data_IF_449265754882
#
_entry.id   IF_449265754882
#
_cell.length_a   1.000
_cell.length_b   1.000
_cell.length_c   1.000
_cell.angle_alpha   90.00
_cell.angle_beta   90.00
_cell.angle_gamma   90.00
#
_symmetry.space_group_name_H-M   'P 1'
#
loop_
_entity.id
_entity.type
_entity.pdbx_description
1 polymer ?
#
# COMPACT_ATOMS: atom_id res chain seq x y z
N UNK A 1 12.40 15.66 -30.01
CA UNK A 1 12.19 13.81 -29.38
C UNK A 1 10.46 13.62 -29.23
N UNK A 2 10.97 12.15 -29.04
CA UNK A 2 9.35 11.22 -29.19
C UNK A 2 8.83 11.61 -26.99
N UNK A 3 8.01 12.15 -26.38
CA UNK A 3 7.24 12.28 -25.52
C UNK A 3 7.62 10.79 -24.84
N UNK A 4 7.61 10.18 -23.47
CA UNK A 4 7.75 9.20 -23.27
C UNK A 4 6.88 8.62 -23.00
N UNK A 5 6.39 7.34 -23.73
CA UNK A 5 5.31 6.72 -23.70
C UNK A 5 5.45 5.69 -22.26
N UNK A 6 4.25 5.46 -21.72
CA UNK A 6 4.03 3.91 -20.64
C UNK A 6 2.71 3.34 -21.02
N UNK A 7 3.07 1.91 -20.57
CA UNK A 7 2.45 0.94 -20.98
C UNK A 7 1.85 0.38 -19.41
N UNK A 8 0.63 1.05 -18.54
CA UNK A 8 0.11 0.24 -17.66
C UNK A 8 0.04 -0.89 -17.81
N UNK A 9 0.69 -1.66 -16.72
CA UNK A 9 -0.56 -3.02 -16.63
C UNK A 9 -1.35 -3.71 -16.00
N UNK A 10 -2.82 -3.85 -15.88
CA UNK A 10 -3.94 -3.60 -15.50
C UNK A 10 -5.10 -3.22 -15.51
N UNK A 11 -6.28 -3.94 -15.67
CA UNK A 11 -7.24 -3.39 -15.80
C UNK A 11 -8.26 -2.67 -14.51
N UNK A 12 -7.83 -2.62 -13.37
CA UNK A 12 -8.46 -2.34 -12.75
C UNK A 12 -8.81 -1.18 -12.40
N UNK A 13 -9.43 -0.09 -11.17
CA UNK A 13 -9.95 1.23 -11.14
C UNK A 13 -8.16 1.66 -10.42
N UNK A 14 -7.17 1.00 -9.93
CA UNK A 14 -6.14 1.67 -9.47
C UNK A 14 -4.93 2.04 -10.10
N UNK A 15 -4.96 1.03 -11.39
CA UNK A 15 -4.12 1.12 -12.46
C UNK A 15 -4.69 2.26 -13.46
N UNK A 16 -5.94 1.62 -13.77
CA UNK A 16 -6.79 3.29 -14.51
C UNK A 16 -6.07 4.94 -14.19
N UNK A 17 -6.61 4.51 -12.68
CA UNK A 17 -6.19 5.96 -12.34
C UNK A 17 -4.70 6.51 -12.38
N UNK A 18 -3.42 5.18 -12.40
CA UNK A 18 -2.34 5.54 -12.52
C UNK A 18 -1.70 6.00 -14.23
N UNK A 19 -2.64 5.49 -14.89
CA UNK A 19 -2.98 5.64 -16.33
C UNK A 19 -3.39 7.47 -16.76
N UNK A 20 -4.67 7.27 -15.77
CA UNK A 20 -5.33 8.72 -16.02
C UNK A 20 -4.51 10.12 -15.65
N UNK A 21 -3.50 9.70 -14.11
CA UNK A 21 -2.46 10.90 -13.68
C UNK A 21 -1.49 11.30 -14.94
N UNK A 22 -0.35 9.63 -15.19
CA UNK A 22 0.01 10.20 -16.20
C UNK A 22 -0.18 10.82 -17.23
N UNK A 23 -1.36 10.83 -18.00
CA UNK A 23 -1.56 11.38 -18.93
C UNK A 23 -1.87 13.30 -18.36
N UNK A 24 -2.65 13.53 -17.19
CA UNK A 24 -2.68 14.76 -16.60
C UNK A 24 -1.17 15.23 -16.57
N UNK A 25 -0.38 14.50 -16.13
CA UNK A 25 1.18 15.55 -16.50
C UNK A 25 1.86 14.92 -17.59
N UNK A 26 1.07 15.07 -18.80
CA UNK A 26 1.46 15.10 -19.89
C UNK A 26 2.40 14.19 -21.07
N UNK A 27 2.18 13.04 -20.21
CA UNK A 27 2.83 12.06 -21.35
C UNK A 27 1.50 11.12 -21.35
N UNK A 28 2.16 10.29 -22.42
CA UNK A 28 1.28 9.16 -23.17
C UNK A 28 1.28 8.00 -22.51
N UNK A 29 0.20 7.72 -21.89
CA UNK A 29 -0.35 6.29 -21.21
C UNK A 29 -1.18 5.86 -21.83
N UNK A 30 -1.12 4.43 -21.82
CA UNK A 30 -2.33 3.39 -21.98
C UNK A 30 -1.83 2.27 -21.12
N UNK A 31 -3.53 1.54 -20.68
CA UNK A 31 -3.64 0.61 -20.04
C UNK A 31 -3.68 -0.76 -20.93
N UNK A 32 -3.48 -2.01 -20.57
CA UNK A 32 -3.54 -3.08 -21.14
C UNK A 32 -3.48 -4.47 -20.19
N UNK A 33 -4.29 -5.05 -20.53
CA UNK A 33 -4.47 -6.83 -20.25
C UNK A 33 -3.36 -7.88 -20.37
N UNK A 34 -3.43 -9.16 -20.25
CA UNK A 34 -2.43 -9.70 -20.62
C UNK A 34 -2.75 -9.86 -22.49
N UNK A 35 -4.39 -10.00 -22.87
CA UNK A 35 -4.39 -10.55 -24.28
C UNK A 35 -3.71 -9.43 -25.16
N UNK A 36 -3.40 -7.86 -24.50
CA UNK A 36 -3.44 -7.06 -25.39
C UNK A 36 -1.55 -6.62 -25.71
N UNK A 37 -1.26 -7.38 -24.29
CA UNK A 37 0.16 -7.00 -23.78
C UNK A 37 0.88 -7.23 -25.34
N UNK A 38 0.97 -8.18 -25.58
CA UNK A 38 1.63 -8.68 -26.65
C UNK A 38 1.69 -8.19 -27.98
N UNK A 39 1.10 -6.85 -28.12
CA UNK A 39 0.78 -6.51 -29.64
C UNK A 39 1.30 -4.92 -28.93
N UNK A 40 0.88 -4.37 -27.41
CA UNK A 40 1.07 -3.07 -27.32
C UNK A 40 2.53 -3.19 -26.98
N UNK A 41 2.97 -4.29 -25.97
CA UNK A 41 4.39 -3.88 -25.57
C UNK A 41 5.77 -2.74 -26.40
N UNK A 42 6.34 -3.53 -27.32
CA UNK A 42 7.20 -2.94 -28.83
C UNK A 42 6.69 -1.53 -28.92
N UNK A 43 5.57 -0.76 -28.57
CA UNK A 43 5.65 0.65 -28.84
C UNK A 43 5.47 1.41 -27.45
N UNK A 44 6.28 0.72 -26.61
CA UNK A 44 5.96 1.52 -25.15
C UNK A 44 7.62 1.59 -24.76
N UNK A 45 8.07 2.53 -24.05
CA UNK A 45 9.44 2.21 -23.58
C UNK A 45 9.57 2.09 -21.76
N UNK A 46 8.62 2.28 -21.18
CA UNK A 46 8.33 2.30 -19.99
C UNK A 46 7.15 1.53 -19.66
N UNK A 47 7.18 0.48 -19.02
CA UNK A 47 6.10 -0.41 -18.68
C UNK A 47 6.02 -0.13 -17.29
N UNK A 48 4.66 0.17 -16.52
CA UNK A 48 4.48 -0.12 -14.85
C UNK A 48 3.85 -1.47 -14.90
N UNK A 49 3.97 -2.26 -14.01
CA UNK A 49 3.39 -3.67 -13.28
C UNK A 49 2.52 -2.83 -12.43
N UNK A 50 1.57 -3.70 -12.03
CA UNK A 50 0.87 -3.54 -10.62
C UNK A 50 1.08 -4.02 -9.22
N UNK A 51 0.33 -3.68 -8.07
CA UNK A 51 0.60 -3.84 -7.16
C UNK A 51 -0.46 -4.56 -6.21
N UNK A 52 -0.26 -5.93 -5.77
CA UNK A 52 0.66 -6.73 -6.41
C UNK A 52 1.07 -7.16 -7.25
N UNK A 53 2.48 -7.13 -7.32
CA UNK A 53 2.93 -7.44 -8.99
C UNK A 53 2.66 -8.93 -9.47
N UNK A 54 2.87 -9.80 -8.69
CA UNK A 54 2.39 -11.18 -9.16
C UNK A 54 1.64 -12.09 -8.30
N UNK A 55 0.38 -12.31 -8.76
CA UNK A 55 -0.33 -13.25 -7.60
C UNK A 55 -0.70 -14.49 -8.65
N UNK A 56 -0.57 -15.54 -7.83
CA UNK A 56 -0.69 -17.05 -8.13
C UNK A 56 0.39 -17.30 -9.26
N UNK A 57 1.75 -16.77 -9.15
CA UNK A 57 2.68 -17.04 -9.83
C UNK A 57 2.92 -16.58 -11.14
N UNK A 58 1.83 -15.30 -11.25
CA UNK A 58 1.69 -14.52 -12.54
C UNK A 58 1.83 -13.38 -12.71
N UNK A 59 2.00 -12.43 -13.09
CA UNK A 59 1.54 -10.25 -13.25
C UNK A 59 0.14 -10.48 -12.83
N UNK A 60 -0.52 -9.67 -11.76
CA UNK A 60 -1.93 -9.68 -11.53
C UNK A 60 -2.56 -8.62 -12.19
N UNK A 61 -3.74 -9.95 -12.71
CA UNK A 61 -4.37 -8.89 -14.37
C UNK A 61 -4.06 -9.26 -15.38
N UNK A 62 -3.06 -10.57 -15.62
CA UNK A 62 -3.17 -10.92 -16.48
C UNK A 62 -2.21 -13.10 -17.10
N UNK A 63 -2.00 -13.23 -17.72
CA UNK A 63 -2.13 -14.48 -17.69
C UNK A 63 -1.01 -14.46 -17.95
N UNK A 64 0.34 -13.78 -17.67
CA UNK A 64 1.75 -14.01 -18.15
C UNK A 64 2.69 -13.81 -16.94
N UNK A 65 3.38 -15.06 -17.09
CA UNK A 65 4.48 -15.14 -15.77
C UNK A 65 5.57 -14.19 -16.08
N UNK A 66 6.34 -13.62 -14.91
CA UNK A 66 7.65 -12.46 -15.12
C UNK A 66 8.09 -13.15 -15.80
N UNK A 67 8.95 -14.12 -16.14
CA UNK A 67 9.45 -14.50 -16.81
C UNK A 67 9.25 -14.45 -18.59
N UNK A 68 7.93 -14.90 -18.95
CA UNK A 68 7.33 -15.04 -20.11
C UNK A 68 7.34 -12.83 -20.50
N UNK A 69 7.22 -12.06 -19.82
CA UNK A 69 7.28 -10.99 -19.62
C UNK A 69 9.09 -10.57 -19.79
N UNK A 70 9.52 -10.78 -19.62
CA UNK A 70 11.46 -11.16 -19.33
C UNK A 70 11.93 -10.72 -20.84
N UNK A 71 11.78 -12.28 -21.40
CA UNK A 71 11.96 -12.93 -23.00
C UNK A 71 11.51 -12.04 -23.65
N UNK A 72 10.09 -10.91 -23.45
CA UNK A 72 9.49 -9.89 -24.48
C UNK A 72 9.85 -8.58 -24.56
N UNK A 73 11.03 -8.28 -23.46
CA UNK A 73 11.46 -6.86 -23.12
C UNK A 73 12.64 -6.59 -24.32
N UNK A 74 12.32 -5.59 -25.09
CA UNK A 74 13.50 -5.16 -25.57
C UNK A 74 14.89 -4.27 -25.04
N UNK A 75 15.63 -3.76 -25.29
CA UNK A 75 17.35 -3.60 -24.32
C UNK A 75 16.97 -1.73 -24.23
N UNK A 76 16.50 -1.27 -24.97
CA UNK A 76 15.86 -0.13 -24.40
C UNK A 76 14.21 0.00 -23.41
N UNK A 77 13.86 -1.13 -23.11
CA UNK A 77 12.45 -0.77 -22.48
C UNK A 77 12.68 -1.14 -20.39
N UNK A 78 12.15 -0.27 -20.01
CA UNK A 78 12.21 -0.42 -18.55
C UNK A 78 10.85 -0.95 -17.99
N UNK A 79 11.45 -1.99 -17.04
CA UNK A 79 9.90 -2.00 -16.32
C UNK A 79 9.91 -1.34 -14.35
N UNK A 80 8.64 -0.66 -14.33
CA UNK A 80 8.66 -0.24 -13.41
C UNK A 80 7.35 -0.96 -12.15
N UNK A 81 8.29 -1.88 -10.98
CA UNK A 81 7.24 -2.72 -10.56
C UNK A 81 6.96 -2.47 -9.13
N UNK A 82 6.15 -3.69 -8.57
CA UNK A 82 5.79 -3.09 -7.15
C UNK A 82 6.72 -4.22 -5.88
N UNK A 83 5.90 -4.64 -5.58
CA UNK A 83 6.41 -5.58 -4.47
C UNK A 83 6.84 -6.78 -5.02
N UNK A 84 8.02 -6.86 -5.17
CA UNK A 84 8.73 -8.45 -5.38
C UNK A 84 10.16 -8.39 -4.58
N UNK A 85 10.08 -10.07 -3.90
CA UNK A 85 11.72 -10.34 -3.48
C UNK A 85 12.95 -9.87 -3.81
N UNK A 86 12.72 -9.95 -5.46
CA UNK A 86 14.13 -9.86 -5.52
C UNK A 86 13.68 -9.15 -7.22
N UNK A 87 14.64 -8.61 -8.09
CA UNK A 87 14.51 -7.86 -8.92
C UNK A 87 14.68 -8.75 -10.12
N UNK A 88 13.48 -9.24 -10.88
CA UNK A 88 13.46 -10.56 -12.14
C UNK A 88 14.55 -9.37 -13.38
N UNK A 89 14.14 -8.41 -13.60
CA UNK A 89 14.48 -7.42 -15.07
C UNK A 89 15.79 -7.38 -14.98
N UNK A 90 16.85 -7.41 -13.95
CA UNK A 90 18.29 -7.29 -14.12
C UNK A 90 17.98 -5.40 -14.10
N UNK A 91 19.70 -5.21 -15.01
CA UNK A 91 19.22 -3.40 -14.73
C UNK A 91 17.91 -2.59 -15.86
N UNK A 92 17.06 -2.74 -16.50
CA UNK A 92 15.75 -3.12 -16.86
C UNK A 92 14.88 -2.51 -15.66
N UNK A 93 14.84 -3.30 -14.64
CA UNK A 93 14.31 -3.07 -13.35
C UNK A 93 14.14 -2.32 -12.45
N UNK A 94 13.12 -1.40 -12.27
CA UNK A 94 13.15 -0.41 -11.33
C UNK A 94 11.99 -0.82 -9.87
N UNK A 95 12.16 -1.25 -9.00
CA UNK A 95 11.34 -0.75 -7.95
C UNK A 95 10.23 0.54 -7.67
N UNK A 96 9.26 0.67 -7.81
CA UNK A 96 8.44 1.82 -7.18
C UNK A 96 8.12 1.95 -5.94
N UNK A 97 8.19 0.30 -5.24
CA UNK A 97 7.77 0.36 -3.75
C UNK A 97 9.08 0.57 -3.21
N UNK A 98 9.30 1.81 -3.42
CA UNK A 98 10.36 2.40 -2.45
C UNK A 98 9.80 3.21 -0.97
N UNK A 99 10.66 3.77 -0.31
CA UNK A 99 10.45 4.43 0.82
C UNK A 99 8.85 5.49 0.33
N UNK A 100 9.43 6.79 -0.47
CA UNK A 100 8.78 7.76 -1.03
C UNK A 100 6.96 6.96 -1.18
N UNK A 101 6.58 5.83 -1.95
CA UNK A 101 5.55 5.45 -2.00
C UNK A 101 5.09 4.45 -1.13
N UNK A 102 5.70 4.08 -0.01
CA UNK A 102 5.30 3.46 1.24
C UNK A 102 4.71 4.88 1.92
N UNK A 103 5.36 5.46 2.66
CA UNK A 103 4.96 7.06 2.56
C UNK A 103 3.85 7.14 2.43
N UNK A 104 3.26 7.50 1.30
CA UNK A 104 2.01 7.94 0.37
C UNK A 104 0.94 6.96 0.75
N UNK A 105 1.69 5.40 0.48
CA UNK A 105 0.22 4.47 0.69
C UNK A 105 -0.11 4.37 1.58
N UNK A 106 1.19 4.41 2.99
CA UNK A 106 0.55 4.42 4.09
C UNK A 106 -0.70 5.79 4.88
N UNK A 107 -0.72 6.63 4.17
CA UNK A 107 -1.84 7.70 4.55
C UNK A 107 -2.85 7.49 3.79
N UNK A 108 -3.30 6.70 3.20
CA UNK A 108 -4.36 5.99 2.60
C UNK A 108 -4.96 4.89 3.33
N UNK A 109 -4.39 3.87 3.88
CA UNK A 109 -4.84 2.86 4.64
C UNK A 109 -5.49 3.46 5.93
N UNK A 110 -5.47 4.60 6.86
CA UNK A 110 -6.72 4.76 7.32
C UNK A 110 -7.75 4.58 7.09
N UNK A 111 -7.97 5.93 6.05
CA UNK A 111 -9.99 5.34 5.33
C UNK A 111 -10.36 4.24 4.80
N UNK A 112 -9.64 2.88 4.24
CA UNK A 112 -10.23 1.79 4.37
C UNK A 112 -10.28 1.18 5.65
N UNK A 113 -9.43 1.21 7.23
CA UNK A 113 -9.16 0.91 7.85
C UNK A 113 -11.07 1.18 8.63
N UNK A 114 -11.16 2.76 8.83
CA UNK A 114 -12.35 3.28 8.97
C UNK A 114 -13.57 2.86 8.41
N UNK A 115 -13.34 3.01 7.25
CA UNK A 115 -14.69 2.04 6.71
C UNK A 115 -15.09 0.76 7.12
N UNK A 116 -13.85 -0.18 7.37
CA UNK A 116 -14.15 -1.42 7.66
C UNK A 116 -15.01 -1.54 9.29
N UNK A 117 -14.20 -0.67 10.59
CA UNK A 117 -14.69 -0.36 11.62
C UNK A 117 -16.09 0.17 11.56
N UNK A 118 -16.92 1.46 11.17
CA UNK A 118 -18.09 2.34 10.74
C UNK A 118 -19.38 1.34 10.20
N UNK A 119 -18.15 0.41 9.20
CA UNK A 119 -19.33 -0.66 8.69
C UNK A 119 -19.73 -2.26 9.64
N UNK A 120 -19.11 -2.03 10.90
CA UNK A 120 -19.13 -3.59 11.64
C UNK A 120 -18.87 -2.62 13.02
N UNK A 121 -19.38 -2.00 12.74
CA UNK A 121 -20.65 -1.17 14.40
C UNK A 121 -21.85 -0.57 14.22
N UNK A 122 -22.48 -0.63 15.47
CA UNK A 122 -23.58 0.25 15.63
C UNK A 122 -23.71 1.44 16.92
N UNK A 123 -22.04 1.44 17.41
CA UNK A 123 -21.82 1.95 18.47
C UNK A 123 -21.02 3.47 18.30
N UNK A 124 -21.17 4.37 19.35
CA UNK A 124 -20.59 6.09 18.56
C UNK A 124 -19.38 5.33 19.32
N UNK A 125 -18.39 5.77 18.05
CA UNK A 125 -16.56 5.60 17.89
C UNK A 125 -15.79 5.95 19.05
N UNK A 126 -16.38 7.24 20.02
CA UNK A 126 -15.92 7.79 20.92
C UNK A 126 -16.13 7.07 22.22
N UNK A 127 -16.86 5.78 22.01
CA UNK A 127 -16.72 5.10 23.07
C UNK A 127 -16.47 3.94 22.83
N UNK A 128 -15.73 3.89 21.94
CA UNK A 128 -14.53 2.31 21.58
C UNK A 128 -13.10 2.42 21.96
N UNK A 129 -12.96 1.42 22.46
CA UNK A 129 -11.34 1.60 22.91
C UNK A 129 -10.37 0.46 21.81
N UNK A 130 -9.33 0.98 20.95
CA UNK A 130 -9.09 0.73 20.17
C UNK A 130 -7.26 0.25 20.35
N UNK A 131 -6.96 -0.95 19.74
CA UNK A 131 -5.71 -1.55 20.11
C UNK A 131 -5.08 -1.57 18.59
N UNK A 132 -3.84 -1.07 18.43
CA UNK A 132 -3.12 -1.08 17.17
C UNK A 132 -1.77 -1.48 17.24
N UNK A 133 -2.15 -2.86 16.70
CA UNK A 133 -0.73 -3.93 17.00
C UNK A 133 0.22 -3.12 16.05
N UNK A 134 1.30 -2.66 16.34
CA UNK A 134 2.91 -2.25 15.44
C UNK A 134 3.00 -0.34 15.20
N UNK A 135 3.87 0.02 15.68
CA UNK A 135 3.99 1.52 15.67
C UNK A 135 4.82 2.27 14.00
N UNK A 136 4.77 1.34 12.66
CA UNK A 136 4.96 1.45 11.73
C UNK A 136 4.14 2.63 11.02
N UNK A 137 5.06 2.94 9.59
CA UNK A 137 4.60 3.87 9.10
C UNK A 137 2.90 3.89 8.91
N UNK A 138 2.18 2.46 8.84
CA UNK A 138 0.86 2.49 8.51
C UNK A 138 0.11 2.40 9.67
N UNK A 139 0.84 1.67 11.40
CA UNK A 139 -0.19 1.55 12.56
C UNK A 139 0.18 3.11 13.35
N UNK A 140 0.77 4.13 12.59
CA UNK A 140 0.99 5.34 12.92
C UNK A 140 -0.20 6.24 12.49
N UNK A 141 -0.34 6.31 11.38
CA UNK A 141 -1.17 6.38 10.20
C UNK A 141 -3.01 6.20 11.04
N UNK A 142 -2.86 5.21 11.29
CA UNK A 142 -3.94 4.57 11.86
C UNK A 142 -4.76 5.14 13.20
N UNK A 143 -3.46 5.04 13.91
CA UNK A 143 -3.21 5.66 15.74
C UNK A 143 -3.70 6.96 15.36
N UNK A 144 -3.91 7.68 14.18
CA UNK A 144 -4.00 9.12 14.45
C UNK A 144 -5.16 9.16 13.93
N UNK A 145 -5.74 8.36 12.47
CA UNK A 145 -7.00 8.70 12.32
C UNK A 145 -8.19 8.38 13.60
N UNK A 146 -7.58 7.01 14.07
CA UNK A 146 -8.82 6.79 15.24
C UNK A 146 -8.84 7.32 16.02
N UNK A 147 -7.74 8.38 16.84
CA UNK A 147 -7.59 9.39 17.78
C UNK A 147 -8.78 10.44 17.01
N UNK A 148 -8.84 11.14 16.01
CA UNK A 148 -8.97 12.01 15.15
C UNK A 148 -10.60 12.13 14.94
N UNK A 149 -10.96 10.62 15.19
CA UNK A 149 -12.38 10.39 15.28
C UNK A 149 -12.66 10.24 16.53
N UNK A 150 -12.19 10.10 17.23
CA UNK A 150 -12.49 9.98 19.05
C UNK A 150 -12.09 9.06 19.83
N UNK A 151 -12.18 7.60 18.74
CA UNK A 151 -11.57 6.76 19.73
C UNK A 151 -10.31 6.32 20.64
N UNK A 152 -10.90 5.78 22.26
CA UNK A 152 -9.64 5.68 23.00
C UNK A 152 -8.64 4.18 21.97
N UNK A 153 -7.38 5.19 21.09
CA UNK A 153 -6.61 4.19 21.38
C UNK A 153 -4.61 3.75 22.07
N UNK A 154 -4.98 2.65 22.06
CA UNK A 154 -3.60 2.47 22.53
C UNK A 154 -2.60 1.43 21.82
N UNK A 155 -1.63 1.89 21.40
CA UNK A 155 -0.14 1.37 20.49
C UNK A 155 0.32 0.26 21.36
N UNK A 156 0.42 -0.93 20.43
CA UNK A 156 1.17 -2.20 21.01
C UNK A 156 2.38 -2.15 20.55
N UNK A 157 3.24 -2.74 21.24
CA UNK A 157 4.70 -2.52 20.60
C UNK A 157 5.57 -3.51 21.29
N UNK A 158 6.28 -3.92 20.92
CA UNK A 158 8.33 -4.71 21.27
C UNK A 158 9.01 -3.57 21.43
N UNK A 159 8.94 -2.45 20.57
CA UNK A 159 9.69 -2.00 20.40
C UNK A 159 10.24 -0.34 21.10
N UNK A 160 10.81 -0.64 22.06
CA UNK A 160 10.97 1.02 23.26
C UNK A 160 10.47 2.12 22.08
N UNK A 161 12.25 2.37 21.04
CA UNK A 161 11.66 3.45 20.61
C UNK A 161 10.25 4.03 19.70
N UNK A 162 9.47 3.09 19.34
CA UNK A 162 8.37 2.73 19.17
C UNK A 162 7.10 3.54 20.70
N UNK A 163 7.29 2.90 21.27
CA UNK A 163 6.41 2.95 22.55
C UNK A 163 6.65 4.82 23.07
N UNK A 164 8.35 5.08 23.36
CA UNK A 164 8.30 6.58 23.61
C UNK A 164 7.95 7.63 22.44
N UNK A 165 7.96 7.10 20.91
CA UNK A 165 7.64 7.85 20.01
C UNK A 165 5.89 7.83 20.04
N UNK A 166 5.00 7.42 20.61
CA UNK A 166 3.36 7.43 20.70
C UNK A 166 3.35 7.54 22.00
N UNK A 167 3.85 7.65 22.87
CA UNK A 167 3.92 8.25 24.35
C UNK A 167 3.92 9.68 23.69
N UNK A 168 5.17 10.22 22.78
CA UNK A 168 5.03 12.03 22.81
C UNK A 168 3.83 12.40 21.64
N UNK A 169 3.44 11.71 21.23
CA UNK A 169 1.92 11.74 20.41
C UNK A 169 0.87 12.07 21.16
N UNK A 170 1.09 11.93 22.27
CA UNK A 170 0.04 11.90 23.63
C UNK A 170 -1.02 10.42 23.26
N UNK A 171 -0.23 8.76 23.24
CA UNK A 171 -0.92 7.78 22.69
C UNK A 171 -0.31 7.03 23.96
N UNK A 172 -1.61 5.97 24.48
CA UNK A 172 -0.80 5.16 25.66
C UNK A 172 0.00 4.02 24.79
N UNK A 173 0.73 3.38 25.42
CA UNK A 173 1.49 2.49 24.72
C UNK A 173 2.11 1.22 26.21
N UNK A 174 1.46 0.09 25.27
CA UNK A 174 1.73 -1.71 25.83
C UNK A 174 2.30 -2.39 25.43
N UNK A 175 3.08 -3.02 26.05
CA UNK A 175 3.65 -4.31 25.19
C UNK A 175 2.77 -5.35 24.67
N UNK A 176 3.33 -6.28 24.35
CA UNK A 176 2.52 -7.49 23.92
C UNK A 176 2.06 -8.52 24.97
N UNK A 177 2.87 -8.99 25.87
CA UNK A 177 2.25 -9.55 27.75
C UNK A 177 1.30 -8.53 27.81
N UNK A 178 1.21 -6.98 28.09
CA UNK A 178 0.03 -6.36 28.54
C UNK A 178 -1.06 -6.27 27.54
N UNK A 179 -0.83 -6.69 26.55
CA UNK A 179 -1.57 -6.77 25.81
C UNK A 179 -2.48 -8.06 25.55
N UNK A 180 -1.74 -8.88 25.56
CA UNK A 180 -2.34 -10.58 25.91
C UNK A 180 -3.43 -10.61 27.46
N UNK A 181 -2.71 -9.55 28.30
CA UNK A 181 -3.76 -9.64 29.67
C UNK A 181 -5.25 -9.00 29.48
N UNK A 182 -4.99 -7.70 28.69
CA UNK A 182 -6.26 -6.92 28.55
C UNK A 182 -6.83 -7.06 26.83
N UNK A 183 -6.43 -8.11 26.27
CA UNK A 183 -6.79 -8.31 24.84
C UNK A 183 -8.66 -8.16 24.97
N UNK A 184 -9.11 -8.79 25.82
CA UNK A 184 -10.76 -8.74 25.67
C UNK A 184 -11.71 -7.30 26.00
N UNK A 185 -10.64 -6.40 26.55
CA UNK A 185 -11.20 -4.82 27.02
C UNK A 185 -11.22 -4.04 25.23
N UNK A 186 -10.28 -4.51 24.63
CA UNK A 186 -10.34 -4.02 23.59
C UNK A 186 -11.87 -3.98 22.34
N UNK A 187 -12.52 -3.02 21.77
CA UNK A 187 -13.29 -3.23 20.93
C UNK A 187 -13.04 -3.29 19.67
N UNK A 188 -11.94 -3.02 19.29
CA UNK A 188 -11.15 -2.62 17.62
C UNK A 188 -10.24 -3.10 18.30
N UNK A 189 -9.41 -3.87 17.49
CA UNK A 189 -7.72 -4.27 17.67
C UNK A 189 -7.70 -4.42 15.94
N UNK A 190 -6.42 -3.71 15.99
CA UNK A 190 -5.79 -3.51 14.41
C UNK A 190 -4.59 -4.12 13.98
N UNK A 191 -4.35 -5.23 13.20
CA UNK A 191 -2.77 -5.54 12.90
C UNK A 191 -2.26 -4.90 11.48
N UNK A 192 -1.17 -4.26 12.32
CA UNK A 192 -0.50 -3.86 11.00
C UNK A 192 1.15 -5.03 11.02
N UNK A 193 1.50 -5.50 11.70
CA UNK A 193 2.39 -6.30 12.04
C UNK A 193 2.31 -7.82 10.85
N UNK A 194 3.27 -7.95 10.15
CA UNK A 194 3.33 -9.22 9.26
C UNK A 194 4.05 -10.10 9.64
N UNK A 195 3.64 -10.79 11.08
CA UNK A 195 4.09 -11.79 11.78
C UNK A 195 3.19 -12.49 12.49
N UNK A 196 3.49 -13.73 13.11
CA UNK A 196 2.63 -14.38 13.86
C UNK A 196 2.56 -13.87 15.47
N UNK A 197 1.88 -12.90 16.24
CA UNK A 197 1.84 -12.35 17.19
C UNK A 197 0.86 -12.67 18.46
N UNK A 198 -0.33 -12.95 17.85
CA UNK A 198 -1.33 -13.47 18.16
C UNK A 198 -1.23 -15.24 18.64
N UNK A 199 -0.78 -15.02 19.99
CA UNK A 199 -0.95 -16.40 20.62
C UNK A 199 -1.85 -16.96 21.25
N UNK A 200 -2.04 -18.36 20.86
CA UNK A 200 -3.52 -19.12 21.55
C UNK A 200 -4.38 -18.38 22.19
N UNK A 201 -3.54 -17.67 23.88
CA UNK A 201 -4.13 -17.86 24.76
C UNK A 201 -4.83 -16.09 24.53
N UNK A 202 -4.13 -15.54 23.80
CA UNK A 202 -5.00 -14.10 23.48
C UNK A 202 -6.24 -14.12 22.75
N UNK A 203 -6.01 -15.67 21.68
CA UNK A 203 -7.30 -15.50 21.05
C UNK A 203 -8.29 -16.49 21.81
N UNK A 204 -8.06 -17.18 22.56
CA UNK A 204 -9.60 -17.57 23.55
C UNK A 204 -9.86 -16.38 24.32
N UNK A 205 -9.20 -15.68 24.44
CA UNK A 205 -9.75 -14.25 25.51
C UNK A 205 -10.83 -13.06 24.48
N UNK A 206 -10.89 -13.66 23.19
CA UNK A 206 -11.11 -12.96 22.51
C UNK A 206 -13.14 -13.32 22.51
N UNK A 207 -13.65 -12.29 22.13
CA UNK A 207 -14.81 -12.83 21.95
C UNK A 207 -15.78 -12.14 20.56
N UNK A 208 -17.04 -12.44 20.38
CA UNK A 208 -17.80 -11.80 19.39
C UNK A 208 -17.82 -10.19 19.78
N UNK A 209 -17.76 -9.60 20.67
CA UNK A 209 -17.34 -8.57 20.59
C UNK A 209 -16.57 -7.28 19.84
N UNK A 210 -15.17 -8.60 20.14
CA UNK A 210 -14.21 -8.01 19.49
C UNK A 210 -14.57 -8.05 17.94
N UNK A 211 -13.50 -6.72 17.27
CA UNK A 211 -13.03 -6.62 16.50
C UNK A 211 -11.84 -6.77 15.95
N UNK A 212 -11.63 -8.16 15.45
CA UNK A 212 -9.96 -7.87 14.95
C UNK A 212 -9.74 -7.95 12.82
N UNK A 213 -8.95 -6.60 13.09
CA UNK A 213 -8.60 -6.29 11.49
C UNK A 213 -7.44 -6.67 11.45
N UNK A 214 -7.10 -7.48 10.55
CA UNK A 214 -6.09 -7.83 9.41
C UNK A 214 -5.61 -6.92 8.80
N UNK A 215 -4.42 -5.67 8.78
CA UNK A 215 -3.89 -5.17 7.92
C UNK A 215 -2.90 -5.50 7.53
N UNK A 216 -2.16 -6.33 7.61
CA UNK A 216 -0.18 -6.84 7.57
C UNK A 216 -1.02 -7.87 6.49
N UNK A 217 0.02 -8.01 5.81
CA UNK A 217 0.71 -8.97 4.60
C UNK A 217 0.74 -9.90 5.59
N UNK A 218 0.74 -11.57 4.65
CA UNK A 218 1.34 -12.69 4.95
C UNK A 218 2.72 -12.33 5.58
N UNK A 219 2.83 -13.28 6.55
CA UNK A 219 2.00 -14.63 7.25
C UNK A 219 1.31 -13.73 8.20
N UNK A 220 0.71 -12.59 8.65
CA UNK A 220 -0.61 -12.10 9.16
C UNK A 220 -0.23 -12.18 10.67
N UNK A 221 -0.96 -11.88 11.80
CA UNK A 221 -0.70 -11.84 12.98
C UNK A 221 -0.99 -13.17 13.77
N UNK A 222 -1.79 -13.98 12.69
CA UNK A 222 -2.14 -15.41 13.42
C UNK A 222 -2.28 -16.12 12.37
N UNK A 223 -2.04 -17.44 12.53
CA UNK A 223 -2.33 -18.65 11.65
C UNK A 223 -3.94 -18.53 11.31
N UNK A 224 -3.59 -18.35 9.85
CA UNK A 224 -5.49 -18.46 9.37
C UNK A 224 -5.85 -19.72 8.84
N UNK A 225 -5.44 -20.68 9.23
CA UNK A 225 -6.21 -22.11 8.90
C UNK A 225 -6.75 -22.13 11.02
N UNK A 226 -6.42 -21.76 11.65
CA UNK A 226 -6.74 -21.71 12.81
C UNK A 226 -7.88 -21.27 13.47
N UNK A 227 -8.07 -20.20 12.83
CA UNK A 227 -9.03 -18.85 13.51
C UNK A 227 -10.36 -18.97 13.43
N UNK A 228 -10.92 -19.97 12.79
CA UNK A 228 -12.30 -20.04 12.62
C UNK A 228 -12.93 -21.30 13.71
N UNK A 229 -11.49 -21.32 14.49
CA UNK A 229 -11.50 -22.13 16.00
C UNK A 229 -11.98 -21.07 17.34
N UNK A 230 -11.99 -20.18 17.01
CA UNK A 230 -11.99 -18.86 18.37
C UNK A 230 -13.24 -18.09 17.71
N UNK A 231 -13.46 -17.79 18.68
CA UNK A 231 -15.43 -17.38 18.49
C UNK A 231 -14.93 -15.53 18.59
N UNK A 232 -14.20 -14.97 17.91
CA UNK A 232 -14.26 -13.32 17.73
C UNK A 232 -14.46 -13.28 16.23
N UNK A 233 -15.09 -11.51 15.55
CA UNK A 233 -14.70 -11.05 14.27
C UNK A 233 -13.65 -10.58 14.06
N UNK A 234 -13.59 -11.50 12.96
CA UNK A 234 -12.54 -10.57 11.91
C UNK A 234 -12.38 -10.26 11.00
N UNK A 235 -11.74 -9.27 9.89
CA UNK A 235 -11.77 -8.80 8.82
C UNK A 235 -10.07 -9.12 8.00
N UNK A 236 -9.79 -9.44 7.09
CA UNK A 236 -8.75 -9.58 6.44
C UNK A 236 -9.30 -8.73 5.46
N UNK A 237 -8.14 -7.44 6.01
CA UNK A 237 -8.34 -5.80 5.26
C UNK A 237 -6.94 -5.78 4.21
N UNK A 238 -6.68 -6.84 3.28
CA UNK A 238 -5.84 -6.79 2.24
C UNK A 238 -5.81 -5.13 1.22
N UNK A 239 -4.97 -5.29 0.87
CA UNK A 239 -5.02 -4.24 -0.29
C UNK A 239 -6.08 -2.60 0.12
N UNK A 240 -6.29 -2.28 1.28
CA UNK A 240 -6.87 -1.03 1.20
C UNK A 240 -7.27 -0.17 0.42
N UNK A 241 -5.94 0.71 0.47
CA UNK A 241 -5.68 1.64 -0.78
C UNK A 241 -6.04 1.58 -1.64
N UNK A 242 -5.92 0.28 -2.49
CA UNK A 242 -6.25 0.04 -3.77
C UNK A 242 -8.26 -0.61 -3.63
N UNK A 243 -8.85 -1.21 -3.16
CA UNK A 243 -10.12 -1.18 -2.78
C UNK A 243 -10.92 0.55 -2.20
N UNK A 244 -10.36 1.03 -1.31
CA UNK A 244 -11.55 2.17 -0.67
C UNK A 244 -10.85 3.52 -1.55
N UNK A 245 -9.49 3.42 -1.74
CA UNK A 245 -9.02 5.00 -2.46
C UNK A 245 -7.91 4.67 -3.95
N UNK A 246 -8.77 3.95 -4.92
CA UNK A 246 -7.84 3.13 -6.04
C UNK A 246 -7.05 4.76 -6.82
N UNK A 247 -8.17 5.26 -7.05
CA UNK A 247 -7.70 7.17 -7.16
C UNK A 247 -6.61 7.51 -6.92
N UNK A 248 -6.17 7.98 -5.79
CA UNK A 248 -5.38 8.30 -5.03
C UNK A 248 -4.29 7.32 -4.71
N UNK A 249 -4.38 5.61 -4.98
CA UNK A 249 -3.72 4.89 -4.63
C UNK A 249 -2.51 4.64 -6.33
N UNK A 250 -3.69 4.89 -7.08
CA UNK A 250 -3.18 4.70 -8.92
C UNK A 250 -2.21 5.78 -9.13
N UNK A 251 -2.77 7.19 -8.50
CA UNK A 251 -1.89 8.46 -8.52
C UNK A 251 -0.77 8.22 -7.84
N UNK A 252 -0.45 7.70 -6.56
CA UNK A 252 0.64 7.48 -5.89
C UNK A 252 2.25 6.63 -6.53
N UNK A 253 1.53 5.69 -7.11
CA UNK A 253 2.31 5.16 -8.24
C UNK A 253 2.92 5.77 -9.20
N UNK A 254 2.22 6.34 -9.96
CA UNK A 254 2.62 7.12 -11.23
C UNK A 254 3.35 8.35 -10.90
N UNK A 255 3.27 9.31 -9.57
CA UNK A 255 3.74 9.84 -9.44
C UNK A 255 5.62 9.67 -8.54
N UNK A 256 5.03 8.52 -8.19
CA UNK A 256 6.73 7.75 -7.75
C UNK A 256 7.13 7.38 -8.85
N UNK A 257 6.39 6.96 -10.10
CA UNK A 257 7.34 5.94 -11.10
C UNK A 257 8.06 7.61 -11.57
N UNK A 258 7.39 8.31 -11.64
CA UNK A 258 8.32 9.56 -12.25
C UNK A 258 9.00 10.37 -11.44
N UNK A 259 8.69 10.92 -10.33
CA UNK A 259 10.00 10.90 -9.18
C UNK A 259 11.41 9.97 -9.72
N UNK A 260 10.90 9.08 -9.77
CA UNK A 260 12.30 8.13 -9.92
C UNK A 260 13.29 7.99 -11.02
N UNK A 261 12.44 8.62 -12.26
CA UNK A 261 12.58 8.55 -13.30
C UNK A 261 13.48 9.88 -13.51
N UNK A 262 13.00 11.04 -12.99
CA UNK A 262 13.33 12.32 -12.42
C UNK A 262 15.16 12.29 -11.87
N UNK A 263 15.33 11.51 -10.46
CA UNK A 263 16.48 11.62 -9.82
C UNK A 263 16.98 11.05 -10.54
N UNK A 264 17.16 9.55 -11.59
CA UNK A 264 17.57 9.07 -12.09
C UNK A 264 18.48 10.17 -13.59
N UNK A 265 17.73 10.79 -14.23
CA UNK A 265 18.46 11.84 -15.25
C UNK A 265 19.16 12.88 -14.00
N UNK A 266 19.02 13.24 -12.63
CA UNK A 266 19.85 14.45 -12.29
C UNK A 266 21.34 13.74 -11.51
N UNK A 267 21.16 12.56 -11.15
CA UNK A 267 22.35 11.38 -10.86
C UNK A 267 23.12 11.29 -11.82
N UNK A 268 22.72 11.07 -13.41
CA UNK A 268 23.82 10.89 -14.60
C UNK A 268 23.97 12.04 -15.10
N UNK A 269 24.19 13.17 -14.47
CA UNK A 269 24.40 14.59 -15.03
C UNK A 269 25.33 14.83 -16.52
N UNK A 270 24.81 14.13 -17.28
CA UNK A 270 25.81 13.93 -18.95
C UNK A 270 24.35 13.58 -20.19
N UNK A 271 24.31 15.14 -20.62
CA UNK A 271 22.95 15.11 -21.75
C UNK A 271 22.65 13.66 -22.36
N UNK A 272 21.90 13.65 -22.72
CA UNK A 272 20.52 12.81 -23.78
C UNK A 272 19.56 12.10 -23.02
N UNK A 273 19.12 13.02 -22.29
CA UNK A 273 17.58 13.00 -22.50
C UNK A 273 16.93 14.22 -22.23
N UNK A 274 16.64 15.27 -22.67
CA UNK A 274 15.87 16.18 -22.73
C UNK A 274 13.95 16.05 -22.69
N UNK A 275 13.56 15.82 -21.65
CA UNK A 275 12.13 15.44 -21.77
C UNK A 275 11.98 16.91 -20.92
N UNK A 276 11.24 17.75 -21.94
CA UNK A 276 10.90 19.20 -21.80
C UNK A 276 9.48 18.98 -21.04
N UNK A 277 9.80 18.91 -19.48
CA UNK A 277 8.70 19.29 -18.73
C UNK A 277 8.48 20.71 -18.77
N UNK A 278 7.35 20.66 -19.09
CA UNK A 278 6.40 22.05 -19.33
C UNK A 278 5.71 22.22 -18.42
N UNK A 279 6.61 23.30 -17.62
CA UNK A 279 5.97 23.69 -16.62
C UNK A 279 4.94 24.53 -16.88
N UNK A 280 3.58 23.75 -16.18
CA UNK A 280 2.19 24.25 -16.04
C UNK A 280 1.50 24.33 -14.89
N UNK A 281 2.84 24.37 -14.00
CA UNK A 281 2.14 24.33 -12.43
C UNK A 281 2.35 25.65 -11.53
N UNK A 282 2.66 26.46 -12.50
CA UNK A 282 2.95 27.73 -11.92
C UNK A 282 1.62 29.03 -12.03
N UNK A 283 0.54 28.72 -12.29
CA UNK A 283 -0.71 29.86 -12.28
C UNK A 283 -1.74 29.26 -11.84
N UNK A 284 -2.18 28.99 -10.27
CA UNK A 284 -2.98 28.61 -9.73
C UNK A 284 -3.00 28.66 -8.31
N UNK A 285 -1.90 29.36 -7.61
CA UNK A 285 -1.93 29.31 -6.38
C UNK A 285 -1.17 31.07 -6.13
N UNK A 286 -2.01 31.71 -6.62
CA UNK A 286 -1.86 33.28 -6.31
C UNK A 286 -2.95 34.21 -6.35
N UNK A 287 -4.25 34.14 -6.17
CA UNK A 287 -5.20 35.29 -6.29
C UNK A 287 -6.40 34.64 -5.47
N UNK A 288 -6.74 35.23 -4.07
CA UNK A 288 -7.38 35.53 -3.55
C UNK A 288 -7.21 34.64 -1.75
#
# INVERSE_FOLDING_TARGET
MQAEKFLVIGSDKKMQACRSRLNELGFEASCCDGESLKKKLPHYRSIILPIPTVANGVISGTGISVGELCDKLSKDQFVFYGNLGNNPFGEKGKSYYNKSFLIKNSRLTPQGTMRIILESTDRDIYTLKSAVLGYGKCGRAICRSLRANGAGTTVVTRNPFSAVLAENEGLKSIGFRDFCKEAADFDIIVNTVPCNILGKETMEKLTKRNLYIEIASKPYGFNINEIDKYNFRYVLAESLPGRFTPTSAGANIADTVIEMIKEDKNEYGCGLCHVRLVLHLQRSYSAD
#
